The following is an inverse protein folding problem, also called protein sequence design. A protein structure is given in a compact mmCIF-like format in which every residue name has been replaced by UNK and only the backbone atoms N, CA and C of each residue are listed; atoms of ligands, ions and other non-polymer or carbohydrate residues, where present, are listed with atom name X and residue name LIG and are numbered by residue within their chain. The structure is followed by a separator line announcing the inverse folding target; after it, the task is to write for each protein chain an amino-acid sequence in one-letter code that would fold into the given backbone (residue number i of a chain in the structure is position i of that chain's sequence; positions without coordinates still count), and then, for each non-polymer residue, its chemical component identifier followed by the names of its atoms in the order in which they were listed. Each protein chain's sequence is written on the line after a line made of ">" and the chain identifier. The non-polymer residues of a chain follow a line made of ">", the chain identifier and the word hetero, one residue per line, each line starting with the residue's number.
data_IF_419149663345
#
_entry.id   IF_419149663345
#
_cell.length_a   1.000
_cell.length_b   1.000
_cell.length_c   1.000
_cell.angle_alpha   90.00
_cell.angle_beta   90.00
_cell.angle_gamma   90.00
#
_symmetry.space_group_name_H-M   'P 1'
#
loop_
_entity.id
_entity.type
_entity.pdbx_description
1 polymer ?
#
# COMPACT_ATOMS: atom_id res chain seq x y z
N UNK A 1 -6.97 -11.07 16.59
CA UNK A 1 -5.33 -10.02 16.90
C UNK A 1 -6.19 -8.47 17.27
N UNK A 2 -6.25 -8.24 18.94
CA UNK A 2 -5.85 -6.93 18.99
C UNK A 2 -5.38 -6.39 19.35
N UNK A 3 -4.83 -4.92 18.83
CA UNK A 3 -3.62 -4.46 19.10
C UNK A 3 -3.90 -2.76 20.19
N UNK A 4 -3.39 -2.88 21.42
CA UNK A 4 -3.83 -1.54 22.16
C UNK A 4 -2.77 -0.92 22.37
N UNK A 5 -2.83 -0.15 23.41
CA UNK A 5 -1.30 1.14 23.40
C UNK A 5 -0.27 0.67 23.68
N UNK A 6 0.68 1.29 23.36
CA UNK A 6 1.75 1.03 23.77
C UNK A 6 2.46 -0.41 23.08
N UNK A 7 2.30 -0.44 22.39
CA UNK A 7 2.43 -1.96 21.48
C UNK A 7 1.67 -3.10 22.24
N UNK A 8 1.38 -3.18 22.88
CA UNK A 8 0.82 -4.77 23.55
C UNK A 8 -0.26 -5.24 22.44
N UNK A 9 -0.29 -6.34 22.37
CA UNK A 9 -1.50 -6.70 21.71
C UNK A 9 -1.80 -8.38 21.94
N UNK A 10 -3.27 -8.29 22.00
CA UNK A 10 -3.93 -9.01 22.62
C UNK A 10 -4.05 -10.27 21.57
N UNK A 11 -3.99 -11.67 21.59
CA UNK A 11 -4.50 -12.70 21.01
C UNK A 11 -5.92 -13.29 21.63
N UNK A 12 -6.98 -13.53 20.34
CA UNK A 12 -8.19 -13.86 21.12
C UNK A 12 -8.40 -14.98 20.36
N UNK A 13 -8.62 -16.19 21.00
CA UNK A 13 -9.07 -17.57 20.43
C UNK A 13 -10.08 -16.90 19.98
N UNK A 14 -10.95 -18.37 18.88
CA UNK A 14 -12.17 -18.46 17.89
C UNK A 14 -13.04 -17.41 18.36
N UNK A 15 -13.43 -18.57 19.80
CA UNK A 15 -14.79 -17.64 20.96
C UNK A 15 -14.35 -16.63 21.18
N UNK A 16 -13.34 -15.26 21.33
CA UNK A 16 -13.46 -14.34 21.53
C UNK A 16 -12.46 -14.36 22.83
N UNK A 17 -12.34 -15.24 23.88
CA UNK A 17 -11.38 -15.48 24.70
C UNK A 17 -10.05 -15.05 24.77
N UNK A 18 -9.39 -14.79 25.63
CA UNK A 18 -8.23 -13.94 26.17
C UNK A 18 -7.65 -15.21 25.72
N UNK A 19 -6.30 -15.30 25.11
CA UNK A 19 -5.36 -16.69 24.95
C UNK A 19 -3.82 -16.32 25.42
N UNK A 20 -3.19 -14.96 25.20
CA UNK A 20 -2.07 -14.48 25.14
C UNK A 20 -2.10 -12.97 24.82
N UNK A 21 -1.36 -11.85 25.96
CA UNK A 21 -0.47 -10.85 25.34
C UNK A 21 0.71 -10.75 24.69
N UNK A 22 1.47 -10.31 24.06
CA UNK A 22 2.55 -9.77 23.74
C UNK A 22 3.23 -8.51 23.49
N UNK A 23 4.09 -8.20 23.83
CA UNK A 23 4.65 -6.62 23.72
C UNK A 23 5.53 -6.65 22.29
N UNK A 24 5.21 -5.73 21.52
CA UNK A 24 6.22 -5.10 20.19
C UNK A 24 6.95 -3.88 20.67
N UNK A 25 8.00 -4.01 19.66
CA UNK A 25 8.49 -3.05 20.34
C UNK A 25 8.67 -1.58 19.96
N UNK A 26 7.72 -1.58 19.26
CA UNK A 26 6.91 -0.24 18.67
C UNK A 26 5.28 -0.16 18.64
N UNK A 27 4.68 1.30 18.24
CA UNK A 27 3.31 1.35 18.10
C UNK A 27 2.90 0.89 16.78
N UNK A 28 1.51 0.03 16.57
CA UNK A 28 0.87 -1.06 15.51
C UNK A 28 0.42 0.43 14.81
N UNK A 29 0.66 0.43 13.52
CA UNK A 29 0.08 1.57 12.40
C UNK A 29 -0.87 1.42 11.45
N UNK A 30 -0.72 0.41 10.83
CA UNK A 30 -1.49 -0.43 10.07
C UNK A 30 -2.89 -1.74 10.57
N UNK A 31 -3.51 -1.97 9.57
CA UNK A 31 -4.37 -3.43 10.08
C UNK A 31 -3.25 -4.70 10.16
N UNK A 32 -3.44 -5.44 10.38
CA UNK A 32 -3.06 -6.89 9.98
C UNK A 32 -2.97 -7.36 8.59
N UNK A 33 -2.29 -7.73 7.69
CA UNK A 33 -2.69 -9.22 6.83
C UNK A 33 -1.90 -10.27 6.81
N UNK A 34 -2.46 -11.45 6.23
CA UNK A 34 -2.01 -12.70 6.36
C UNK A 34 -1.70 -13.39 4.83
N UNK A 35 -0.39 -13.49 4.59
CA UNK A 35 -0.05 -13.68 3.50
C UNK A 35 0.16 -15.15 2.99
N UNK A 36 -0.04 -16.03 2.06
CA UNK A 36 0.75 -17.06 2.06
C UNK A 36 1.58 -17.05 0.98
N UNK A 37 2.80 -17.85 1.61
CA UNK A 37 3.91 -17.80 0.82
C UNK A 37 4.24 -19.38 0.85
N UNK A 38 4.98 -20.10 0.10
CA UNK A 38 5.97 -20.98 -0.20
C UNK A 38 6.46 -21.78 1.56
N UNK A 39 6.57 -20.84 2.10
CA UNK A 39 6.86 -21.48 3.49
C UNK A 39 5.99 -21.71 4.56
N UNK A 40 4.75 -21.34 4.41
CA UNK A 40 3.99 -21.00 5.26
C UNK A 40 3.20 -19.45 5.38
N UNK A 41 1.52 -18.98 6.10
CA UNK A 41 1.38 -18.55 6.09
C UNK A 41 1.58 -17.12 6.83
N UNK A 42 2.10 -15.92 6.47
CA UNK A 42 3.16 -14.86 7.15
C UNK A 42 1.86 -13.90 7.83
N UNK A 43 2.03 -13.49 8.83
CA UNK A 43 1.27 -12.60 9.31
C UNK A 43 2.21 -11.24 9.30
N UNK A 44 1.41 -9.92 8.62
CA UNK A 44 2.38 -8.87 8.36
C UNK A 44 1.36 -7.74 9.43
N UNK A 45 2.43 -6.59 9.74
CA UNK A 45 1.97 -5.84 10.98
C UNK A 45 2.34 -4.28 10.66
N UNK A 46 2.64 -3.37 10.15
CA UNK A 46 3.37 -2.03 10.09
C UNK A 46 2.96 -1.53 11.44
N UNK A 47 4.59 -0.79 12.12
CA UNK A 47 5.11 -0.46 13.48
C UNK A 47 5.15 1.00 12.87
N UNK A 48 5.66 1.52 13.91
CA UNK A 48 5.97 2.87 13.39
C UNK A 48 7.99 2.93 13.41
N UNK A 49 8.24 1.77 13.33
CA UNK A 49 9.50 1.44 12.74
C UNK A 49 9.92 0.60 11.95
N UNK A 50 9.07 -0.10 10.81
CA UNK A 50 9.23 -0.68 10.08
C UNK A 50 8.02 -1.65 9.76
N UNK A 51 7.97 -2.70 9.16
CA UNK A 51 7.45 -4.23 8.76
C UNK A 51 7.62 -5.04 9.55
N UNK A 52 6.63 -5.69 10.86
CA UNK A 52 7.10 -6.78 11.51
C UNK A 52 6.19 -7.91 10.62
N UNK A 53 7.20 -9.29 10.68
CA UNK A 53 6.83 -10.50 10.12
C UNK A 53 6.42 -11.30 11.42
N UNK A 54 5.14 -12.00 11.26
CA UNK A 54 4.84 -13.21 12.46
C UNK A 54 4.42 -14.47 11.48
N UNK A 55 4.77 -15.91 12.00
CA UNK A 55 4.15 -16.96 11.47
C UNK A 55 3.02 -16.51 12.13
N UNK A 56 1.81 -16.97 11.08
CA UNK A 56 0.67 -16.42 11.18
C UNK A 56 -0.10 -17.82 11.77
N UNK A 57 0.31 -18.85 12.09
CA UNK A 57 -0.36 -20.24 13.33
C UNK A 57 0.20 -20.06 14.44
N UNK A 58 1.59 -19.59 14.62
CA UNK A 58 2.57 -19.65 16.29
C UNK A 58 2.65 -18.34 16.94
N UNK A 59 2.37 -17.24 15.85
CA UNK A 59 2.50 -15.95 16.41
C UNK A 59 3.71 -15.71 16.82
N UNK A 60 4.85 -16.80 16.28
CA UNK A 60 6.36 -16.52 16.18
C UNK A 60 6.98 -15.19 15.71
N UNK A 61 7.88 -14.30 15.82
CA UNK A 61 8.35 -13.18 15.48
C UNK A 61 9.14 -13.39 14.10
N UNK A 62 8.93 -13.70 13.08
CA UNK A 62 10.21 -14.13 12.00
C UNK A 62 11.23 -12.90 11.49
N UNK A 63 10.63 -12.05 11.79
CA UNK A 63 11.66 -10.31 11.46
C UNK A 63 10.39 -9.13 11.26
N UNK A 64 11.78 -8.50 10.82
CA UNK A 64 11.63 -7.26 10.70
C UNK A 64 12.06 -6.46 9.53
N UNK A 65 11.41 -6.20 8.61
CA UNK A 65 11.77 -5.33 7.64
C UNK A 65 11.92 -3.82 8.05
N UNK A 66 12.84 -3.07 8.24
CA UNK A 66 12.91 -1.55 8.51
C UNK A 66 13.46 -0.80 7.27
N UNK A 67 12.83 0.42 7.77
CA UNK A 67 12.63 1.38 6.82
C UNK A 67 13.07 2.49 7.14
N UNK A 68 13.44 3.59 6.39
CA UNK A 68 14.25 4.94 7.00
C UNK A 68 13.68 5.49 8.19
N UNK A 69 14.74 5.92 9.15
CA UNK A 69 14.69 6.39 10.15
C UNK A 69 13.30 7.98 9.78
N UNK A 70 12.19 7.54 10.86
CA UNK A 70 11.32 8.65 10.83
C UNK A 70 9.88 8.36 9.70
N UNK A 71 10.24 7.12 9.04
CA UNK A 71 9.18 6.78 8.58
C UNK A 71 8.75 5.37 9.11
N UNK A 72 7.11 5.46 8.46
CA UNK A 72 6.48 4.57 8.97
C UNK A 72 5.38 4.09 8.14
N UNK A 73 4.78 2.74 8.21
CA UNK A 73 3.56 2.31 7.36
C UNK A 73 2.29 3.09 7.78
N UNK A 74 1.78 3.69 6.94
CA UNK A 74 -0.01 4.33 7.60
C UNK A 74 -0.67 3.37 6.29
N UNK A 75 -1.86 3.46 7.35
CA UNK A 75 -3.19 3.06 6.03
C UNK A 75 -2.90 1.48 6.25
N UNK A 76 -4.07 1.04 4.78
CA UNK A 76 -3.78 -0.73 4.63
C UNK A 76 -2.43 -0.88 3.72
N UNK A 77 -2.27 -2.39 4.31
CA UNK A 77 -1.36 -3.15 3.91
C UNK A 77 -2.15 -3.36 2.31
N UNK A 78 -1.49 -3.45 1.21
CA UNK A 78 -2.06 -4.46 0.01
C UNK A 78 -1.34 -5.33 -0.46
N UNK A 79 -1.76 -6.66 -1.02
CA UNK A 79 -1.12 -8.16 -1.64
C UNK A 79 -1.12 -8.06 -3.13
N UNK A 80 -0.01 -8.34 -3.48
CA UNK A 80 -0.53 -8.08 -4.81
C UNK A 80 0.47 -8.84 -5.59
N UNK A 81 0.05 -9.81 -6.59
CA UNK A 81 1.07 -10.33 -7.48
C UNK A 81 1.36 -9.37 -8.99
N UNK A 82 3.05 -8.21 -8.51
CA UNK A 82 3.34 -7.86 -9.41
C UNK A 82 3.59 -8.27 -10.79
N UNK A 83 4.77 -9.23 -10.50
CA UNK A 83 5.68 -9.87 -11.42
C UNK A 83 5.45 -10.85 -12.05
N UNK A 84 3.60 -11.70 -11.97
CA UNK A 84 3.53 -12.87 -12.39
C UNK A 84 3.91 -14.05 -12.12
N UNK A 85 4.38 -13.79 -11.34
CA UNK A 85 5.08 -15.50 -10.34
C UNK A 85 4.23 -16.20 -9.37
N UNK A 86 3.25 -15.60 -9.30
CA UNK A 86 2.48 -16.14 -8.31
C UNK A 86 2.33 -15.96 -6.74
N UNK A 87 3.63 -15.01 -6.56
CA UNK A 87 4.16 -15.12 -5.09
C UNK A 87 4.52 -13.66 -4.99
N UNK A 88 2.99 -13.49 -4.27
CA UNK A 88 2.48 -11.75 -4.27
C UNK A 88 3.65 -10.96 -3.48
N UNK A 89 3.96 -9.84 -3.89
CA UNK A 89 4.43 -8.80 -3.05
C UNK A 89 3.05 -7.70 -1.88
N UNK A 90 3.75 -7.26 -1.56
CA UNK A 90 3.18 -6.50 -0.23
C UNK A 90 3.85 -5.40 -0.75
N UNK A 91 2.27 -4.05 -0.91
CA UNK A 91 2.31 -2.91 -0.95
C UNK A 91 1.92 -2.16 0.32
N UNK A 92 2.65 -0.99 0.44
CA UNK A 92 2.46 -0.04 1.66
C UNK A 92 3.44 1.39 1.04
N UNK A 93 1.84 2.34 1.56
CA UNK A 93 2.30 3.46 2.28
C UNK A 93 2.92 4.48 3.17
N UNK A 94 3.80 5.33 3.50
CA UNK A 94 4.20 5.69 4.73
C UNK A 94 4.16 7.08 4.78
N UNK A 95 4.23 7.46 6.25
CA UNK A 95 4.27 9.15 6.46
C UNK A 95 4.59 9.81 6.18
N UNK A 96 5.87 9.76 5.35
CA UNK A 96 7.02 10.46 4.31
C UNK A 96 6.28 10.43 3.19
N UNK A 97 5.10 9.97 2.51
CA UNK A 97 4.66 9.40 0.89
C UNK A 97 5.10 8.71 0.37
N UNK A 98 5.71 7.56 0.45
CA UNK A 98 6.83 6.76 0.09
C UNK A 98 5.62 5.44 -0.17
N UNK A 99 5.76 5.23 -1.86
CA UNK A 99 5.26 3.90 -1.71
C UNK A 99 6.16 2.73 -1.70
N UNK A 100 6.34 1.58 -1.36
CA UNK A 100 7.18 0.67 -1.07
C UNK A 100 6.31 -0.58 -1.60
N UNK A 101 7.19 -1.40 -2.29
CA UNK A 101 7.00 -2.27 -2.87
C UNK A 101 7.81 -4.08 -2.03
N UNK A 102 7.36 -4.92 -1.14
CA UNK A 102 8.23 -5.84 -0.65
C UNK A 102 7.94 -6.61 -1.01
N UNK A 103 9.42 -8.32 -1.48
CA UNK A 103 8.98 -9.47 -1.42
C UNK A 103 8.94 -10.38 -0.22
N UNK A 104 7.79 -10.88 -0.14
CA UNK A 104 7.32 -11.52 0.88
C UNK A 104 8.30 -12.89 1.57
N UNK A 105 8.70 -13.40 0.23
CA UNK A 105 9.57 -15.06 0.68
C UNK A 105 10.85 -14.59 1.41
N UNK A 106 11.47 -13.73 0.68
CA UNK A 106 12.56 -13.07 1.28
C UNK A 106 12.58 -11.44 2.24
N UNK A 107 11.54 -10.75 2.05
CA UNK A 107 11.51 -9.99 3.26
C UNK A 107 12.16 -8.74 2.44
N UNK A 108 12.58 -8.61 1.20
CA UNK A 108 13.41 -7.40 0.77
C UNK A 108 12.59 -6.13 -0.07
N UNK A 109 12.81 -5.10 0.15
CA UNK A 109 12.48 -3.95 -0.53
C UNK A 109 12.85 -4.07 -2.35
N UNK A 110 11.66 -3.95 -3.10
CA UNK A 110 11.87 -4.24 -4.53
C UNK A 110 12.12 -3.31 -5.44
N UNK A 111 11.46 -1.96 -4.73
CA UNK A 111 11.62 -0.53 -5.12
C UNK A 111 10.57 0.54 -3.99
N UNK A 112 11.05 1.36 -4.12
CA UNK A 112 10.26 2.20 -3.20
C UNK A 112 10.62 3.75 -4.00
N UNK A 113 9.35 4.43 -4.12
CA UNK A 113 9.12 6.19 -4.90
C UNK A 113 8.41 6.57 -4.04
N UNK A 114 8.80 8.03 -3.68
CA UNK A 114 8.33 9.16 -3.62
C UNK A 114 7.05 9.28 -4.36
N UNK A 115 5.67 9.03 -4.34
CA UNK A 115 4.54 9.36 -5.10
C UNK A 115 3.38 10.08 -4.43
N UNK A 116 3.49 10.54 -2.79
CA UNK A 116 2.70 11.08 -2.02
C UNK A 116 1.56 11.06 -1.02
N UNK A 117 0.92 11.60 -0.50
CA UNK A 117 0.34 11.13 0.85
C UNK A 117 -1.16 10.00 0.35
N UNK A 118 -0.97 8.87 -0.08
CA UNK A 118 -1.96 8.32 -0.07
C UNK A 118 -2.01 7.04 0.81
N UNK A 119 -3.14 6.60 1.40
CA UNK A 119 -3.61 5.57 2.24
C UNK A 119 -3.75 4.12 1.80
N UNK A 120 -4.11 4.33 0.47
CA UNK A 120 -4.34 2.90 0.04
C UNK A 120 -4.00 3.45 -1.15
N UNK A 121 -3.46 2.16 -2.68
CA UNK A 121 -3.16 2.27 -3.86
C UNK A 121 -4.29 1.35 -4.71
N UNK A 122 -4.76 1.97 -5.73
CA UNK A 122 -5.51 1.11 -6.58
C UNK A 122 -4.66 0.27 -7.61
N UNK A 123 -5.27 -0.74 -8.03
CA UNK A 123 -4.13 -1.63 -9.10
C UNK A 123 -5.05 -1.84 -10.35
N UNK A 124 -4.14 -1.76 -11.66
CA UNK A 124 -4.60 -1.59 -12.82
C UNK A 124 -3.62 -2.15 -13.98
N UNK A 125 -3.70 -2.53 -14.69
CA UNK A 125 -2.51 -2.54 -15.59
C UNK A 125 -2.72 -1.02 -16.93
N UNK A 126 -2.09 -0.29 -16.60
CA UNK A 126 -1.77 1.22 -16.98
C UNK A 126 -0.94 1.41 -18.40
N UNK A 127 0.12 0.65 -18.77
CA UNK A 127 0.62 0.33 -19.85
C UNK A 127 0.70 -0.85 -20.63
N UNK A 128 0.06 -2.00 -20.44
CA UNK A 128 -0.70 -2.40 -21.11
C UNK A 128 0.19 -4.02 -21.42
N UNK A 129 0.80 -3.82 -20.21
CA UNK A 129 2.08 -5.31 -20.31
C UNK A 129 1.12 -6.72 -19.62
N UNK A 130 0.10 -6.54 -19.03
CA UNK A 130 -0.29 -7.97 -18.62
C UNK A 130 0.06 -8.07 -16.97
N UNK A 131 0.81 -6.85 -15.91
CA UNK A 131 0.90 -7.42 -15.02
C UNK A 131 -0.01 -5.59 -14.26
N UNK A 132 0.22 -5.67 -13.05
CA UNK A 132 -0.45 -4.91 -11.92
C UNK A 132 0.45 -3.58 -11.68
N UNK A 133 -0.05 -2.67 -12.72
CA UNK A 133 0.11 -1.32 -12.15
C UNK A 133 -0.18 -0.29 -10.68
N UNK A 134 0.02 0.54 -10.25
CA UNK A 134 -0.42 1.19 -9.12
C UNK A 134 -0.93 2.35 -9.25
N UNK A 135 -2.29 2.88 -8.39
CA UNK A 135 -2.23 4.25 -9.34
C UNK A 135 -2.71 4.66 -7.36
N UNK A 136 -2.10 6.20 -7.35
CA UNK A 136 -1.89 6.59 -6.26
C UNK A 136 -2.29 7.80 -6.05
N UNK A 137 -3.05 8.30 -4.58
CA UNK A 137 -3.00 10.13 -5.04
C UNK A 137 -1.31 10.77 -4.85
N UNK A 138 -1.44 11.79 -5.75
CA UNK A 138 -0.11 12.73 -6.03
C UNK A 138 -0.45 13.86 -4.77
N UNK A 139 0.92 14.17 -5.08
CA UNK A 139 2.04 15.15 -3.95
C UNK A 139 0.99 16.32 -4.25
N UNK A 140 0.97 16.92 -5.58
CA UNK A 140 0.77 17.96 -6.13
C UNK A 140 -0.34 17.76 -7.45
N UNK A 141 -0.77 16.65 -7.79
CA UNK A 141 -1.51 16.19 -8.71
C UNK A 141 -2.38 15.52 -8.22
N UNK A 142 -3.93 15.18 -8.86
CA UNK A 142 -4.51 14.25 -8.19
C UNK A 142 -4.43 12.66 -7.96
N UNK A 143 -3.85 12.35 -9.12
CA UNK A 143 -3.21 11.13 -8.77
C UNK A 143 -2.31 10.49 -9.69
N UNK A 144 -0.94 10.16 -9.49
CA UNK A 144 0.09 9.47 -10.27
C UNK A 144 -0.37 7.71 -10.09
N UNK A 145 0.38 7.24 -11.75
CA UNK A 145 0.47 6.13 -11.52
C UNK A 145 1.82 5.52 -11.85
N UNK A 146 2.17 4.46 -11.16
CA UNK A 146 3.59 3.77 -10.72
C UNK A 146 3.81 2.73 -11.35
N UNK A 147 4.85 1.99 -11.79
CA UNK A 147 4.60 0.31 -12.25
C UNK A 147 4.81 -0.29 -11.78
N UNK A 148 4.33 -1.03 -11.79
CA UNK A 148 4.65 -2.32 -10.44
C UNK A 148 5.80 -3.05 -10.08
N UNK A 149 6.14 -3.10 -11.46
CA UNK A 149 7.57 -3.70 -11.10
C UNK A 149 8.68 -3.11 -11.16
N UNK A 150 8.18 -1.69 -11.51
CA UNK A 150 9.94 -0.81 -11.03
C UNK A 150 9.79 0.57 -9.72
N UNK A 151 8.51 0.46 -9.71
CA UNK A 151 7.84 1.48 -8.78
C UNK A 151 8.12 3.09 -9.38
N UNK A 152 9.06 2.91 -10.97
CA UNK A 152 8.92 4.57 -11.94
C UNK A 152 7.69 4.77 -12.17
N UNK A 153 7.27 6.11 -12.00
CA UNK A 153 6.20 7.40 -12.48
C UNK A 153 6.08 6.73 -14.17
N UNK A 154 4.75 6.01 -14.63
CA UNK A 154 4.49 5.81 -15.58
C UNK A 154 3.27 6.75 -15.99
N UNK A 155 2.77 7.27 -15.52
CA UNK A 155 1.73 8.14 -15.67
C UNK A 155 1.39 8.81 -14.61
N UNK A 156 1.07 10.50 -15.03
CA UNK A 156 0.05 11.29 -13.96
C UNK A 156 -0.73 12.31 -14.20
N UNK A 157 -1.87 12.73 -13.31
CA UNK A 157 -2.98 13.74 -13.74
C UNK A 157 -2.62 14.77 -14.52
N UNK A 158 -2.72 15.71 -15.33
CA UNK A 158 -2.32 16.71 -15.84
C UNK A 158 -2.67 17.85 -14.64
N UNK A 159 -3.33 17.84 -14.15
CA UNK A 159 -3.63 19.52 -13.27
C UNK A 159 -2.30 19.14 -12.13
N UNK A 160 -2.19 20.38 -12.02
CA UNK A 160 -1.39 20.81 -10.41
C UNK A 160 -2.25 20.92 -9.69
N UNK A 161 -2.31 20.31 -8.69
CA UNK A 161 -2.93 21.11 -7.03
C UNK A 161 -2.16 21.75 -6.25
N UNK A 162 -2.88 22.61 -6.33
CA UNK A 162 -1.70 23.91 -5.08
C UNK A 162 -1.81 23.45 -3.50
N UNK A 163 -0.79 23.33 -3.07
CA UNK A 163 -0.82 22.79 -1.47
C UNK A 163 -0.82 24.06 -1.07
N UNK A 164 -2.47 24.30 -0.77
CA UNK A 164 -3.01 25.44 0.04
C UNK A 164 -2.84 25.02 1.84
N UNK A 165 -1.76 25.84 2.02
CA UNK A 165 -0.93 26.06 3.54
C UNK A 165 -2.02 25.82 4.65
N UNK A 166 -2.47 24.60 5.30
CA UNK A 166 -3.30 24.06 6.51
C UNK A 166 -3.37 22.44 6.66
N UNK A 167 -1.96 22.11 6.56
CA UNK A 167 -1.70 21.18 7.87
C UNK A 167 -3.04 20.11 8.33
N UNK A 168 -3.54 19.64 7.66
CA UNK A 168 -4.05 17.62 7.05
C UNK A 168 -3.83 17.04 6.40
N UNK A 169 -2.95 16.48 6.25
CA UNK A 169 -2.29 15.64 4.66
C UNK A 169 -3.82 14.40 4.89
N UNK A 170 -4.78 15.01 4.35
CA UNK A 170 -6.24 14.43 4.09
C UNK A 170 -5.76 12.91 3.53
N UNK A 171 -5.85 12.03 3.84
CA UNK A 171 -6.06 10.92 3.20
C UNK A 171 -6.92 10.46 2.68
N UNK A 172 -6.01 10.33 1.60
CA UNK A 172 -6.76 10.37 0.16
C UNK A 172 -6.92 9.12 -0.54
N UNK A 173 -7.91 8.82 -0.93
CA UNK A 173 -8.80 7.28 -1.77
C UNK A 173 -8.99 7.12 -2.66
N UNK A 174 -8.34 6.59 -3.92
CA UNK A 174 -8.56 6.01 -5.22
C UNK A 174 -9.09 5.12 -5.18
N UNK A 175 -10.02 4.94 -6.49
CA UNK A 175 -10.50 3.37 -6.92
C UNK A 175 -10.39 3.16 -8.49
N UNK A 176 -9.67 2.07 -9.07
CA UNK A 176 -10.00 2.16 -10.43
C UNK A 176 -10.77 1.33 -10.91
N UNK A 177 -11.66 1.08 -11.82
CA UNK A 177 -12.27 -0.08 -12.42
C UNK A 177 -12.61 0.25 -13.95
N UNK A 178 -12.57 -1.33 -14.31
CA UNK A 178 -12.89 -1.20 -16.05
C UNK A 178 -14.37 -1.30 -16.39
N UNK A 179 -14.96 -0.04 -17.33
CA UNK A 179 -16.24 -0.08 -17.30
C UNK A 179 -16.17 -1.36 -18.84
N UNK A 180 -18.03 -1.05 -19.04
CA UNK A 180 -18.20 -1.62 -20.21
C UNK A 180 -17.62 -2.28 -21.28
N UNK A 181 -16.86 -1.11 -21.80
CA UNK A 181 -16.20 -0.16 -22.99
C UNK A 181 -14.68 -1.10 -23.26
N UNK A 182 -14.29 -1.46 -21.57
CA UNK A 182 -12.96 -1.67 -21.82
C UNK A 182 -11.88 -0.58 -21.50
N UNK A 183 -12.41 0.38 -21.07
CA UNK A 183 -11.93 1.52 -19.89
C UNK A 183 -11.32 1.47 -19.29
N UNK A 184 -10.24 1.88 -18.30
CA UNK A 184 -9.92 2.38 -17.22
C UNK A 184 -10.53 3.52 -16.83
N UNK A 185 -11.01 3.38 -15.62
CA UNK A 185 -11.76 4.74 -15.12
C UNK A 185 -11.49 4.74 -13.37
N UNK A 186 -10.52 5.71 -13.11
CA UNK A 186 -10.20 6.55 -11.54
C UNK A 186 -11.26 6.96 -11.50
N UNK A 187 -11.04 7.05 -10.04
CA UNK A 187 -12.26 7.93 -9.29
C UNK A 187 -11.66 7.79 -7.92
N UNK A 188 -11.51 9.13 -7.24
CA UNK A 188 -10.91 9.68 -6.23
C UNK A 188 -11.58 10.76 -5.18
N UNK A 189 -11.38 11.24 -4.08
CA UNK A 189 -12.08 12.78 -3.66
C UNK A 189 -10.76 13.22 -4.09
N UNK A 190 -11.30 14.83 -4.64
CA UNK A 190 -10.90 15.48 -4.97
C UNK A 190 -10.19 17.20 -3.63
N UNK A 191 -9.61 17.53 -3.88
CA UNK A 191 -8.81 18.65 -2.41
C UNK A 191 -9.25 19.93 -3.71
N UNK A 192 -9.77 19.58 -4.98
CA UNK A 192 -10.17 20.98 -5.16
C UNK A 192 -11.79 21.56 -5.19
N UNK A 193 -12.42 20.57 -5.01
CA UNK A 193 -14.02 20.44 -5.11
C UNK A 193 -14.55 19.66 -4.25
N UNK A 194 -15.33 20.22 -3.85
CA UNK A 194 -16.32 19.23 -2.57
C UNK A 194 -16.53 18.15 -3.46
N UNK A 195 -16.03 16.92 -3.38
CA UNK A 195 -16.73 15.74 -3.77
C UNK A 195 -15.72 14.94 -4.44
N UNK A 196 -16.08 14.01 -5.33
CA UNK A 196 -15.36 12.66 -5.90
C UNK A 196 -15.17 13.52 -7.34
N UNK A 197 -14.16 13.02 -7.80
CA UNK A 197 -13.84 13.00 -9.72
C UNK A 197 -13.47 11.81 -10.03
N UNK A 198 -13.44 11.40 -11.23
CA UNK A 198 -13.31 10.85 -11.92
C UNK A 198 -12.89 10.87 -13.41
N UNK A 199 -12.09 10.30 -14.14
CA UNK A 199 -11.19 10.69 -15.15
C UNK A 199 -11.04 8.79 -15.78
N UNK A 200 -10.86 8.80 -17.13
CA UNK A 200 -10.20 7.90 -17.66
C UNK A 200 -8.67 7.67 -17.74
N UNK A 201 -8.60 6.53 -16.98
CA UNK A 201 -7.24 6.54 -17.44
C UNK A 201 -6.96 6.26 -18.90
N UNK A 202 -5.16 6.37 -19.01
CA UNK A 202 -4.85 6.00 -20.20
C UNK A 202 -4.15 4.51 -20.09
N UNK A 203 -4.56 3.75 -21.57
CA UNK A 203 -3.97 2.54 -21.98
C UNK A 203 -2.94 2.78 -22.52
N UNK A 204 -2.04 3.12 -22.13
CA UNK A 204 -0.82 3.07 -23.02
C UNK A 204 -0.52 2.57 -24.33
N UNK A 205 -0.84 3.34 -25.20
CA UNK A 205 -0.09 2.40 -26.34
C UNK A 205 1.36 2.96 -25.99
N UNK A 206 2.27 2.19 -25.96
CA UNK A 206 3.80 2.30 -25.82
C UNK A 206 4.29 3.36 -26.57
N UNK A 207 5.06 4.47 -25.69
CA UNK A 207 5.49 5.27 -25.53
C UNK A 207 6.45 4.90 -27.15
N UNK A 208 6.57 5.66 -28.19
CA UNK A 208 7.26 4.95 -29.63
C UNK A 208 8.55 5.56 -29.50
N UNK A 209 9.71 4.83 -29.84
CA UNK A 209 10.40 5.55 -29.22
C UNK A 209 11.72 6.70 -30.03
#
# INVERSE_FOLDING_TARGET
>A
MIPLKNGLIELRGFDGDYVRSFRLASEVTTQPIVVETERGNVLLLGLKNGLAAFDASTVEPLGRIAIEANDYPVGALSVVDLNGDRLPEVIMTTNAGRVIAIDVADGKIRWSTDAGFGLTPAFADLDADAKPDLVVPGKNKFAVGLSGMTGSVIWESDDEIPVTTTKELDARSVAVATVVDGRLMLVGTDRSAAGLRAFELPKSSAKNP
#
